data_IF_636382418723
#
_entry.id   IF_636382418723
#
_cell.length_a   1.000
_cell.length_b   1.000
_cell.length_c   1.000
_cell.angle_alpha   90.00
_cell.angle_beta   90.00
_cell.angle_gamma   90.00
#
_symmetry.space_group_name_H-M   'P 1'
#
loop_
_entity.id
_entity.type
_entity.pdbx_description
1 polymer ?
#
# COMPACT_ATOMS: atom_id res chain seq x y z
N UNK A 1 -25.35 9.95 8.84
CA UNK A 1 -24.18 10.12 9.69
C UNK A 1 -24.03 10.94 11.20
N UNK A 2 -24.12 9.88 12.09
CA UNK A 2 -24.52 10.82 13.71
C UNK A 2 -23.24 10.78 14.20
N UNK A 3 -22.84 11.67 15.28
CA UNK A 3 -21.37 12.13 15.46
C UNK A 3 -21.75 12.47 17.07
N UNK A 4 -20.61 11.90 17.89
CA UNK A 4 -21.37 12.12 19.15
C UNK A 4 -19.61 12.12 19.61
N UNK A 5 -19.05 13.01 20.62
CA UNK A 5 -17.96 13.76 21.30
C UNK A 5 -17.86 12.42 22.39
N UNK A 6 -16.91 12.09 22.25
CA UNK A 6 -16.10 10.95 23.15
C UNK A 6 -15.15 11.59 24.41
N UNK A 7 -14.67 11.77 25.45
CA UNK A 7 -14.01 12.13 26.63
C UNK A 7 -12.73 11.99 26.15
N UNK A 8 -12.21 11.04 25.34
CA UNK A 8 -10.92 10.54 25.44
C UNK A 8 -10.57 10.59 23.74
N UNK A 9 -11.29 9.75 23.00
CA UNK A 9 -11.30 10.54 21.41
C UNK A 9 -11.51 11.46 20.29
N UNK A 10 -12.57 12.25 21.20
CA UNK A 10 -13.25 13.68 20.16
C UNK A 10 -14.31 13.04 19.68
N UNK A 11 -14.72 13.50 18.75
CA UNK A 11 -15.26 13.98 17.90
C UNK A 11 -15.41 11.91 17.35
N UNK A 12 -16.66 11.56 17.49
CA UNK A 12 -16.95 10.24 17.18
C UNK A 12 -18.25 10.30 15.72
N UNK A 13 -17.50 9.71 14.19
CA UNK A 13 -18.37 9.87 13.09
C UNK A 13 -18.78 8.39 13.55
N UNK A 14 -20.30 8.05 13.53
CA UNK A 14 -21.20 7.15 13.19
C UNK A 14 -21.53 6.91 11.66
N UNK A 15 -21.57 5.97 10.95
CA UNK A 15 -21.92 5.59 9.85
C UNK A 15 -22.81 4.10 9.51
N UNK A 16 -23.98 4.66 9.16
CA UNK A 16 -24.49 3.12 8.48
C UNK A 16 -24.08 2.40 7.66
N UNK A 17 -23.92 1.51 7.50
CA UNK A 17 -23.89 0.63 5.89
C UNK A 17 -24.46 -0.66 5.72
N UNK A 18 -25.49 -0.59 4.79
CA UNK A 18 -26.09 -2.06 4.68
C UNK A 18 -25.60 -3.34 4.27
N UNK A 19 -24.52 -2.98 3.72
CA UNK A 19 -23.15 -4.39 3.72
C UNK A 19 -22.50 -4.53 4.82
N UNK A 20 -22.43 -3.85 5.61
CA UNK A 20 -21.72 -3.75 6.68
C UNK A 20 -22.48 -5.16 7.68
N UNK A 21 -22.03 -6.20 8.31
CA UNK A 21 -22.46 -7.46 8.97
C UNK A 21 -21.66 -6.84 10.33
N UNK A 22 -21.09 -6.43 10.76
CA UNK A 22 -19.83 -6.03 12.19
C UNK A 22 -19.97 -4.74 11.80
N UNK A 23 -19.83 -3.92 13.44
CA UNK A 23 -19.17 -2.62 13.78
C UNK A 23 -17.02 -2.67 12.85
N UNK A 24 -17.15 -1.93 12.70
CA UNK A 24 -15.53 -1.85 12.01
C UNK A 24 -15.17 -0.05 12.57
N UNK A 25 -14.29 0.18 12.94
CA UNK A 25 -13.39 0.78 13.53
C UNK A 25 -12.08 1.55 12.96
N UNK A 26 -12.03 2.62 12.60
CA UNK A 26 -11.27 3.52 11.33
C UNK A 26 -10.74 4.55 11.98
N UNK A 27 -9.31 5.25 11.84
CA UNK A 27 -9.29 6.51 12.07
C UNK A 27 -8.68 6.84 10.62
N UNK A 28 -9.47 8.35 10.72
CA UNK A 28 -9.84 9.39 9.90
C UNK A 28 -9.26 10.66 9.98
N UNK A 29 -9.01 11.65 8.93
CA UNK A 29 -8.39 13.33 9.35
C UNK A 29 -9.14 13.73 10.57
N UNK A 30 -10.44 13.56 10.66
CA UNK A 30 -11.39 14.04 11.24
C UNK A 30 -11.63 13.14 13.08
N UNK A 31 -11.17 12.42 13.00
CA UNK A 31 -10.72 11.32 14.36
C UNK A 31 -11.52 9.78 13.99
N UNK A 32 -12.23 9.39 15.16
CA UNK A 32 -12.50 8.22 15.10
C UNK A 32 -13.68 7.96 14.31
N UNK A 33 -13.85 7.25 12.91
CA UNK A 33 -15.27 6.75 12.41
C UNK A 33 -15.66 5.17 12.68
N UNK A 34 -16.47 4.91 12.46
CA UNK A 34 -17.33 3.53 12.92
C UNK A 34 -18.40 3.48 12.13
N UNK A 35 -17.98 1.92 11.30
CA UNK A 35 -19.26 1.90 10.34
C UNK A 35 -19.91 0.40 10.98
N UNK A 36 -21.60 0.81 10.70
CA UNK A 36 -22.06 -0.07 11.68
C UNK A 36 -23.09 -0.93 11.02
N UNK A 37 -23.97 -1.90 10.79
CA UNK A 37 -24.85 -2.40 10.37
C UNK A 37 -26.17 -1.34 9.98
N UNK A 38 -26.74 -1.59 9.36
CA UNK A 38 -27.94 -0.57 9.30
C UNK A 38 -29.21 -1.19 10.41
N UNK A 39 -29.49 0.31 10.81
CA UNK A 39 -30.79 0.12 12.62
C UNK A 39 -30.08 -0.57 13.01
N UNK A 40 -28.49 -0.50 13.29
CA UNK A 40 -27.75 -0.59 14.54
C UNK A 40 -27.72 0.57 15.52
N UNK A 41 -28.09 0.29 17.14
CA UNK A 41 -28.50 1.12 17.95
C UNK A 41 -27.05 1.99 18.61
N UNK A 42 -27.12 3.27 18.78
CA UNK A 42 -26.33 4.18 19.11
C UNK A 42 -25.61 3.76 20.30
N UNK A 43 -26.67 3.41 21.52
CA UNK A 43 -25.84 2.81 22.62
C UNK A 43 -24.86 1.42 22.27
N UNK A 44 -25.46 0.46 21.57
CA UNK A 44 -24.65 -0.04 21.19
C UNK A 44 -22.85 -0.21 20.67
N UNK A 45 -23.54 1.49 19.62
CA UNK A 45 -21.77 1.66 19.13
C UNK A 45 -21.00 2.20 20.64
N UNK A 46 -21.53 2.97 21.42
CA UNK A 46 -20.92 3.35 22.48
C UNK A 46 -20.65 2.45 23.50
N UNK A 47 -21.23 1.47 23.96
CA UNK A 47 -20.84 0.13 24.86
C UNK A 47 -19.12 -0.51 24.06
N UNK A 48 -19.34 -0.53 22.84
CA UNK A 48 -18.60 -0.86 21.65
C UNK A 48 -17.23 0.02 21.98
N UNK A 49 -17.89 1.02 21.48
CA UNK A 49 -16.22 1.93 22.46
C UNK A 49 -15.55 1.97 23.33
N UNK A 50 -16.41 2.16 24.53
CA UNK A 50 -16.00 1.52 26.05
C UNK A 50 -15.31 0.42 26.04
N UNK A 51 -16.38 -0.44 25.24
CA UNK A 51 -15.45 -2.61 25.20
C UNK A 51 -14.41 -2.64 24.94
N UNK A 52 -13.55 -1.81 23.89
CA UNK A 52 -12.42 -1.44 22.96
C UNK A 52 -11.95 -0.40 23.14
N UNK A 53 -11.61 0.52 24.44
CA UNK A 53 -10.39 1.57 24.34
C UNK A 53 -9.39 1.29 24.24
N UNK A 54 -8.71 0.16 25.31
CA UNK A 54 -7.23 0.10 25.13
C UNK A 54 -7.20 -0.20 23.38
N UNK A 55 -7.33 -0.95 22.78
CA UNK A 55 -7.24 -1.33 21.09
C UNK A 55 -7.81 0.14 20.19
N UNK A 56 -8.84 0.59 20.85
CA UNK A 56 -8.93 2.31 19.63
C UNK A 56 -7.59 3.01 20.29
N UNK A 57 -7.05 3.12 21.83
CA UNK A 57 -5.74 3.99 22.22
C UNK A 57 -4.47 3.14 20.83
N UNK A 58 -4.58 2.35 21.23
CA UNK A 58 -3.25 1.68 20.03
C UNK A 58 -3.37 2.13 18.85
N UNK A 59 -4.74 1.74 18.09
CA UNK A 59 -5.13 2.38 17.11
C UNK A 59 -4.77 3.81 16.63
N UNK A 60 -5.59 4.73 17.24
CA UNK A 60 -5.14 6.06 17.28
C UNK A 60 -3.85 6.52 17.33
N UNK A 61 -2.70 6.13 18.85
CA UNK A 61 -1.28 6.40 18.63
C UNK A 61 -0.89 5.77 17.50
N UNK A 62 -1.37 5.14 16.65
CA UNK A 62 -0.71 4.73 15.69
C UNK A 62 -0.72 5.83 14.06
N UNK A 63 -1.97 5.67 14.35
CA UNK A 63 -2.21 6.76 13.10
C UNK A 63 -1.73 8.56 12.93
N UNK A 64 -1.68 8.69 14.67
CA UNK A 64 -1.20 9.66 15.26
C UNK A 64 0.58 9.88 14.69
N UNK A 65 1.30 8.64 14.89
CA UNK A 65 2.32 8.59 14.22
C UNK A 65 2.88 8.31 13.42
N UNK A 66 1.79 7.54 12.53
CA UNK A 66 1.93 7.63 10.64
C UNK A 66 1.80 9.13 10.07
N UNK A 67 0.54 10.33 10.72
CA UNK A 67 0.57 11.35 10.47
C UNK A 67 1.87 12.04 10.82
N UNK A 68 2.26 12.14 11.82
CA UNK A 68 4.12 13.11 11.82
C UNK A 68 4.66 12.50 11.20
N UNK A 69 4.88 11.35 10.54
CA UNK A 69 5.69 11.29 9.87
C UNK A 69 5.70 11.19 8.25
N UNK A 70 4.36 12.15 8.32
CA UNK A 70 4.17 12.14 6.84
C UNK A 70 3.84 14.29 6.39
N UNK A 71 4.75 14.60 7.03
CA UNK A 71 4.80 15.81 6.98
C UNK A 71 5.60 16.02 5.88
N UNK A 72 5.55 16.49 4.76
CA UNK A 72 6.65 16.58 3.21
C UNK A 72 7.19 18.06 3.51
N UNK A 73 8.52 17.83 3.24
CA UNK A 73 8.88 19.24 2.92
C UNK A 73 9.73 19.12 1.94
N UNK A 74 10.60 20.17 0.64
CA UNK A 74 11.47 20.54 0.25
C UNK A 74 12.90 19.63 0.92
N UNK A 75 13.42 18.81 0.40
CA UNK A 75 14.55 18.43 0.38
C UNK A 75 14.46 16.73 0.96
N UNK A 76 13.56 16.65 1.40
CA UNK A 76 12.72 15.13 1.68
C UNK A 76 12.91 14.14 0.84
N UNK A 77 14.26 12.71 0.65
CA UNK A 77 13.73 11.66 -0.43
C UNK A 77 12.62 10.57 -0.05
N UNK A 78 11.72 10.18 -1.05
CA UNK A 78 10.96 9.45 -0.85
C UNK A 78 11.33 8.17 -1.13
N UNK A 79 11.35 6.90 -0.29
CA UNK A 79 12.33 5.29 -0.80
C UNK A 79 11.05 4.93 -2.37
N UNK A 80 11.35 4.50 -3.27
CA UNK A 80 10.89 3.79 -4.15
C UNK A 80 12.23 2.84 -5.22
N UNK A 81 10.86 1.79 -5.16
CA UNK A 81 11.76 0.92 -5.90
C UNK A 81 12.23 0.76 -7.31
N UNK A 82 13.67 1.11 -7.64
CA UNK A 82 14.31 1.31 -8.83
C UNK A 82 14.40 2.88 -8.74
N UNK A 83 14.40 3.52 -7.61
CA UNK A 83 14.94 5.33 -8.03
C UNK A 83 13.93 5.88 -6.67
N UNK A 84 14.51 6.74 -6.14
CA UNK A 84 14.46 7.29 -4.83
C UNK A 84 13.29 8.29 -5.63
N UNK A 85 12.05 9.25 -4.99
CA UNK A 85 11.57 10.61 -5.22
C UNK A 85 11.94 11.57 -4.43
N UNK A 86 12.82 12.90 -4.92
CA UNK A 86 13.41 13.67 -3.92
C UNK A 86 12.72 14.66 -4.66
N UNK A 87 12.04 15.86 -3.45
CA UNK A 87 11.32 16.86 -3.37
C UNK A 87 12.28 18.00 -3.20
N UNK A 88 12.61 19.17 -4.32
CA UNK A 88 13.65 20.15 -4.44
C UNK A 88 12.61 21.30 -4.89
N UNK A 89 13.62 22.07 -4.41
CA UNK A 89 13.08 23.65 -4.52
C UNK A 89 13.37 23.96 -5.75
N UNK A 90 11.85 24.66 -6.27
CA UNK A 90 11.91 25.10 -7.78
C UNK A 90 11.31 26.43 -7.87
N UNK A 91 12.02 27.12 -8.91
CA UNK A 91 11.72 28.35 -9.12
C UNK A 91 10.76 28.69 -10.07
N UNK A 92 9.53 27.68 -10.25
CA UNK A 92 8.47 27.78 -11.36
C UNK A 92 7.25 27.82 -10.10
N UNK A 93 5.65 28.61 -10.78
CA UNK A 93 4.75 28.46 -9.92
C UNK A 93 4.19 26.94 -10.17
N UNK A 94 5.10 26.24 -10.70
CA UNK A 94 4.04 25.10 -11.34
C UNK A 94 5.42 23.37 -10.29
N UNK A 95 4.60 22.67 -10.33
CA UNK A 95 5.68 21.64 -10.35
C UNK A 95 6.27 20.67 -11.20
N UNK A 96 7.96 20.59 -11.34
CA UNK A 96 8.04 20.33 -12.44
C UNK A 96 8.51 18.95 -12.17
N UNK A 97 8.27 18.13 -12.69
CA UNK A 97 8.69 16.19 -12.70
C UNK A 97 9.93 16.01 -13.97
N UNK A 98 10.98 15.52 -13.00
CA UNK A 98 11.97 15.40 -14.35
C UNK A 98 12.86 13.72 -13.58
N UNK A 99 13.32 12.78 -14.30
CA UNK A 99 13.73 11.85 -14.11
C UNK A 99 15.38 12.13 -14.12
N UNK A 100 16.21 12.02 -13.05
CA UNK A 100 17.87 12.04 -13.41
C UNK A 100 18.66 10.60 -12.99
N UNK A 101 19.06 10.09 -13.73
CA UNK A 101 19.40 8.39 -13.55
C UNK A 101 17.93 7.40 -13.12
N UNK A 102 18.22 6.93 -12.17
CA UNK A 102 16.26 6.31 -11.40
C UNK A 102 15.68 7.16 -10.55
N UNK A 103 16.03 8.31 -9.91
CA UNK A 103 15.56 9.14 -9.26
C UNK A 103 14.61 10.05 -10.03
N UNK A 104 13.49 10.09 -9.38
CA UNK A 104 12.26 11.01 -9.34
C UNK A 104 12.74 12.52 -8.76
N UNK A 105 13.02 13.31 -9.61
CA UNK A 105 13.14 14.94 -9.00
C UNK A 105 12.03 15.55 -9.14
N UNK A 106 11.24 15.96 -8.39
CA UNK A 106 10.04 16.72 -8.15
C UNK A 106 10.43 18.27 -7.78
N UNK A 107 10.34 19.12 -8.99
CA UNK A 107 10.79 20.55 -8.29
C UNK A 107 9.56 20.94 -7.69
N UNK A 108 9.08 21.76 -6.38
CA UNK A 108 8.21 22.41 -5.84
C UNK A 108 8.43 23.87 -6.02
N UNK A 109 7.05 24.23 -6.32
CA UNK A 109 7.05 25.47 -6.47
C UNK A 109 7.59 26.55 -4.67
N UNK A 110 8.13 27.99 -5.08
CA UNK A 110 9.08 28.12 -4.14
C UNK A 110 7.23 29.23 -2.97
N UNK A 111 7.61 28.44 -1.67
CA UNK A 111 6.48 28.70 -0.23
C UNK A 111 5.07 28.22 -0.30
N UNK A 112 4.97 27.10 -1.02
CA UNK A 112 4.31 26.10 -1.20
C UNK A 112 4.20 25.28 0.04
N UNK A 113 2.86 25.13 0.51
CA UNK A 113 2.95 23.93 1.42
C UNK A 113 2.29 22.64 0.84
N UNK A 114 3.59 21.41 1.16
CA UNK A 114 3.42 20.82 0.88
C UNK A 114 2.45 19.89 1.24
N UNK A 115 1.73 20.24 2.59
CA UNK A 115 0.55 19.45 3.00
C UNK A 115 -0.27 20.34 3.57
N UNK A 116 -0.86 21.06 2.27
CA UNK A 116 -2.04 21.40 1.67
C UNK A 116 -2.89 20.10 1.62
N UNK A 117 -4.56 19.72 1.88
CA UNK A 117 -5.04 18.90 0.92
C UNK A 117 -4.84 18.88 -0.39
N UNK A 118 -5.09 20.12 -1.36
CA UNK A 118 -4.83 20.15 -2.88
C UNK A 118 -3.53 20.09 -3.56
N UNK A 119 -2.83 20.70 -2.65
CA UNK A 119 -1.26 20.75 -2.93
C UNK A 119 -0.67 18.46 -3.34
N UNK A 120 -1.01 18.52 -2.33
CA UNK A 120 -0.91 16.87 -1.62
C UNK A 120 -1.52 15.76 -3.28
N UNK A 121 -3.27 16.12 -2.98
CA UNK A 121 -3.63 15.79 -4.14
C UNK A 121 -2.66 15.88 -5.77
N UNK A 122 -2.27 17.00 -5.67
CA UNK A 122 -1.59 16.98 -7.07
C UNK A 122 -0.40 16.80 -7.37
N UNK A 123 0.19 16.86 -6.50
CA UNK A 123 1.79 16.25 -5.95
C UNK A 123 1.48 14.67 -6.14
N UNK A 124 0.64 14.24 -5.18
CA UNK A 124 0.68 12.70 -5.59
C UNK A 124 -0.22 12.31 -6.80
N UNK A 125 -0.39 13.06 -7.67
CA UNK A 125 -1.16 13.10 -9.09
C UNK A 125 -0.23 12.38 -9.89
N UNK A 126 0.32 13.85 -9.74
CA UNK A 126 2.03 13.98 -10.77
C UNK A 126 3.14 12.62 -10.50
N UNK A 127 2.94 12.45 -9.37
CA UNK A 127 4.15 11.83 -8.61
C UNK A 127 3.86 10.26 -9.05
N UNK A 128 2.00 9.91 -9.17
CA UNK A 128 1.59 8.45 -9.56
C UNK A 128 1.66 8.13 -10.87
N UNK A 129 1.75 9.12 -11.72
CA UNK A 129 1.98 9.15 -13.25
C UNK A 129 3.10 8.60 -13.52
N UNK A 130 4.66 9.35 -12.81
CA UNK A 130 5.86 8.89 -13.03
C UNK A 130 6.40 7.30 -12.15
N UNK A 131 5.73 7.41 -11.28
CA UNK A 131 5.89 6.13 -11.01
C UNK A 131 4.88 5.14 -11.60
N UNK A 132 4.10 5.18 -11.76
CA UNK A 132 3.41 4.22 -12.37
C UNK A 132 4.03 3.78 -14.06
N UNK A 133 4.63 4.54 -15.02
CA UNK A 133 5.19 4.56 -16.10
C UNK A 133 6.14 3.67 -15.42
N UNK A 134 7.47 4.09 -14.40
CA UNK A 134 8.60 3.65 -14.25
C UNK A 134 8.04 1.84 -13.86
N UNK A 135 7.06 1.78 -13.06
CA UNK A 135 6.67 0.90 -12.36
C UNK A 135 6.18 -0.68 -13.78
N UNK A 136 6.09 -0.06 -15.02
CA UNK A 136 5.80 -0.74 -16.31
C UNK A 136 6.84 -1.26 -16.68
N UNK A 137 7.98 -0.81 -16.86
CA UNK A 137 9.59 -1.32 -16.76
C UNK A 137 10.17 -2.08 -15.88
N UNK A 138 10.18 -1.64 -14.38
CA UNK A 138 10.71 -2.55 -13.41
C UNK A 138 10.30 -3.16 -12.75
N UNK A 139 8.98 -3.75 -12.63
CA UNK A 139 8.21 -5.01 -12.01
C UNK A 139 8.07 -6.17 -13.29
N UNK A 140 7.90 -5.76 -13.85
CA UNK A 140 7.64 -6.96 -15.11
C UNK A 140 9.41 -7.55 -15.43
N UNK A 141 10.59 -6.66 -15.31
CA UNK A 141 11.34 -7.21 -15.45
C UNK A 141 11.79 -7.79 -13.92
N UNK A 142 11.40 -7.59 -12.78
CA UNK A 142 11.86 -8.08 -11.38
C UNK A 142 11.11 -10.24 -11.34
N UNK A 143 9.52 -9.77 -12.02
CA UNK A 143 8.69 -11.15 -12.06
C UNK A 143 9.33 -11.78 -13.08
N UNK A 144 10.16 -11.30 -14.62
CA UNK A 144 10.57 -12.34 -15.22
C UNK A 144 11.65 -13.01 -14.53
N UNK A 145 12.92 -12.23 -13.82
CA UNK A 145 14.22 -12.54 -13.50
C UNK A 145 13.54 -13.61 -12.34
N UNK A 146 12.36 -13.35 -11.46
CA UNK A 146 12.25 -14.70 -10.74
C UNK A 146 11.57 -15.53 -11.19
N UNK A 147 10.49 -15.56 -11.68
CA UNK A 147 9.83 -16.84 -12.96
C UNK A 147 11.11 -17.63 -13.34
N UNK A 148 11.92 -16.86 -14.06
CA UNK A 148 12.68 -17.76 -14.90
C UNK A 148 13.85 -18.72 -13.70
N UNK A 149 13.99 -18.11 -12.77
CA UNK A 149 15.07 -18.73 -11.59
C UNK A 149 14.10 -19.94 -11.04
N UNK A 150 12.71 -19.40 -11.17
CA UNK A 150 11.98 -20.66 -10.57
C UNK A 150 11.83 -21.50 -11.38
N UNK A 151 12.24 -21.11 -12.98
CA UNK A 151 11.64 -22.61 -13.92
C UNK A 151 10.01 -22.66 -13.83
N UNK A 152 8.89 -21.05 -13.91
CA UNK A 152 8.00 -20.81 -13.78
C UNK A 152 7.54 -20.13 -15.29
N UNK A 153 6.81 -20.57 -15.79
CA UNK A 153 6.46 -20.16 -17.45
C UNK A 153 5.61 -18.94 -16.88
N UNK A 154 5.96 -17.50 -17.26
CA UNK A 154 4.09 -16.83 -17.35
C UNK A 154 3.76 -16.08 -18.60
N UNK A 155 2.79 -16.14 -18.77
CA UNK A 155 1.90 -16.17 -20.42
C UNK A 155 2.34 -14.02 -20.23
N UNK A 156 1.84 -13.36 -19.50
CA UNK A 156 1.81 -12.03 -19.48
C UNK A 156 1.85 -11.69 -18.00
N UNK A 157 2.40 -10.05 -18.29
CA UNK A 157 3.00 -9.46 -17.40
C UNK A 157 1.99 -8.11 -17.25
N UNK A 158 0.92 -7.79 -16.54
CA UNK A 158 0.86 -6.38 -16.70
C UNK A 158 0.63 -5.71 -15.21
N UNK A 159 0.98 -4.41 -15.77
CA UNK A 159 0.58 -3.37 -14.29
C UNK A 159 -1.05 -2.88 -14.11
N UNK A 160 -1.19 -2.85 -13.03
CA UNK A 160 -2.56 -2.44 -12.25
C UNK A 160 -2.52 -0.95 -11.78
N UNK A 161 -3.51 -0.27 -11.74
CA UNK A 161 -3.41 1.09 -10.67
C UNK A 161 -4.49 0.65 -9.39
N UNK A 162 -4.84 -0.68 -8.96
CA UNK A 162 -5.58 -1.25 -8.03
C UNK A 162 -4.86 -0.58 -6.76
N UNK A 163 -5.54 -0.72 -5.65
CA UNK A 163 -5.02 -0.12 -4.18
C UNK A 163 -5.41 -1.36 -3.52
N UNK A 164 -6.24 -2.32 -3.59
CA UNK A 164 -7.19 -2.89 -2.82
C UNK A 164 -6.20 -4.50 -3.09
N UNK A 165 -5.23 -4.42 -3.93
CA UNK A 165 -4.66 -6.00 -4.63
C UNK A 165 -3.21 -5.55 -4.60
N UNK A 166 -2.30 -6.23 -4.38
CA UNK A 166 -0.85 -5.91 -4.78
C UNK A 166 -0.38 -6.64 -6.11
N UNK A 167 -1.47 -7.69 -5.98
CA UNK A 167 -0.92 -8.96 -7.30
C UNK A 167 -2.64 -9.49 -7.42
N UNK A 168 -2.42 -10.18 -8.95
CA UNK A 168 -3.35 -10.68 -9.13
C UNK A 168 -3.06 -11.69 -10.58
N UNK A 169 -3.08 -12.99 -10.08
CA UNK A 169 -2.81 -14.01 -11.38
C UNK A 169 -4.48 -15.05 -12.02
N UNK A 170 -4.40 -15.08 -12.69
CA UNK A 170 -5.25 -15.95 -14.08
C UNK A 170 -4.95 -17.42 -13.73
N UNK A 171 -6.46 -18.23 -14.25
CA UNK A 171 -6.31 -19.71 -14.76
C UNK A 171 -5.31 -19.51 -15.46
N UNK A 172 -5.00 -18.78 -16.47
CA UNK A 172 -4.03 -18.90 -17.58
C UNK A 172 -3.05 -18.54 -17.34
N UNK A 173 -2.37 -17.99 -16.51
CA UNK A 173 -1.21 -17.52 -15.95
C UNK A 173 -0.65 -16.33 -16.29
N UNK A 174 -1.83 -15.36 -16.49
CA UNK A 174 -1.41 -13.94 -16.43
C UNK A 174 -1.23 -13.38 -15.55
N UNK A 175 -0.45 -12.50 -14.96
CA UNK A 175 0.03 -11.80 -13.97
C UNK A 175 -0.13 -10.22 -13.92
N UNK A 176 -1.29 -9.63 -13.39
CA UNK A 176 -1.24 -8.17 -12.80
C UNK A 176 -0.94 -8.21 -11.46
N UNK A 177 0.12 -6.64 -11.68
CA UNK A 177 1.31 -6.23 -10.61
C UNK A 177 0.50 -4.96 -10.45
N UNK A 178 0.26 -4.50 -9.17
CA UNK A 178 -0.17 -3.14 -8.87
C UNK A 178 1.23 -2.20 -8.74
N UNK A 179 1.22 -1.04 -9.00
CA UNK A 179 2.11 0.27 -9.35
C UNK A 179 2.54 0.51 -7.88
N UNK A 180 1.48 0.44 -6.85
CA UNK A 180 1.89 0.96 -5.41
C UNK A 180 2.83 -0.27 -5.11
N UNK A 181 3.96 -1.15 -5.40
CA UNK A 181 4.49 -2.18 -5.21
C UNK A 181 5.64 -1.25 -4.93
N UNK A 182 5.42 -0.29 -5.85
CA UNK A 182 7.14 0.58 -6.18
C UNK A 182 7.15 1.35 -5.06
N UNK A 183 6.45 1.16 -3.66
CA UNK A 183 6.51 1.65 -2.66
C UNK A 183 6.45 0.92 -1.35
N UNK A 184 7.42 0.00 -1.49
CA UNK A 184 7.80 -1.31 -0.86
C UNK A 184 9.15 -1.92 -1.04
N UNK A 185 9.29 -2.44 -0.07
CA UNK A 185 10.86 -2.60 -0.19
C UNK A 185 11.03 -3.81 -0.41
N UNK A 186 12.44 -3.97 -1.50
CA UNK A 186 12.43 -4.79 -2.51
C UNK A 186 11.82 -6.38 -1.63
N UNK A 187 12.14 -6.62 -0.69
CA UNK A 187 11.35 -8.14 -0.17
C UNK A 187 10.25 -8.04 0.07
N UNK A 188 8.90 -7.26 -0.04
CA UNK A 188 7.89 -7.42 0.09
C UNK A 188 7.70 -7.25 -1.38
N UNK A 189 8.19 -6.83 -2.27
CA UNK A 189 7.68 -6.76 -3.79
C UNK A 189 8.24 -8.39 -4.16
N UNK A 190 9.04 -8.91 -4.08
CA UNK A 190 9.69 -9.74 -4.04
C UNK A 190 8.43 -11.02 -3.30
N UNK A 191 8.09 -11.13 -2.12
CA UNK A 191 6.85 -11.79 -1.70
C UNK A 191 6.28 -11.93 -2.38
N UNK A 192 4.87 -10.44 -3.04
CA UNK A 192 3.99 -10.34 -3.29
C UNK A 192 3.93 -10.88 -5.37
N UNK A 193 5.60 -10.82 -5.52
CA UNK A 193 5.62 -12.12 -6.80
C UNK A 193 5.65 -13.01 -6.47
N UNK A 194 6.08 -13.87 -5.13
CA UNK A 194 6.33 -15.36 -5.06
C UNK A 194 4.94 -15.56 -4.53
N UNK A 195 4.25 -15.12 -4.30
CA UNK A 195 2.71 -15.01 -4.27
C UNK A 195 1.87 -15.83 -5.21
N UNK A 196 1.98 -14.14 -6.70
CA UNK A 196 1.34 -14.56 -7.61
C UNK A 196 1.85 -15.53 -8.41
N UNK A 197 2.99 -16.28 -8.27
CA UNK A 197 3.75 -16.94 -8.91
C UNK A 197 3.33 -18.48 -8.37
N UNK A 198 3.14 -18.60 -7.07
CA UNK A 198 2.62 -19.67 -6.60
C UNK A 198 1.09 -20.05 -6.79
N UNK A 199 0.36 -18.97 -7.65
CA UNK A 199 -0.69 -19.19 -8.25
C UNK A 199 -1.30 -20.14 -9.31
N UNK A 200 0.32 -19.82 -9.72
CA UNK A 200 0.19 -21.16 -11.52
C UNK A 200 0.00 -22.29 -11.23
N UNK A 201 -0.04 -22.47 -9.46
CA UNK A 201 0.45 -24.14 -8.96
C UNK A 201 -1.10 -24.06 -8.20
N UNK A 202 -1.44 -23.32 -7.50
CA UNK A 202 -2.36 -23.49 -6.42
C UNK A 202 -3.42 -22.06 -6.37
N UNK A 203 -4.92 -22.43 -7.04
CA UNK A 203 -5.52 -21.00 -6.98
C UNK A 203 -6.09 -20.77 -5.51
N UNK A 204 -6.58 -21.49 -4.86
CA UNK A 204 -6.62 -21.45 -3.74
C UNK A 204 -5.46 -20.78 -2.27
N UNK A 205 -5.75 -20.46 -1.28
CA UNK A 205 -4.89 -20.02 -0.29
C UNK A 205 -4.51 -21.23 0.64
N UNK A 206 -4.77 -22.78 0.08
CA UNK A 206 -4.55 -23.69 1.02
C UNK A 206 -3.15 -23.77 1.71
N UNK A 207 -2.87 -24.75 2.86
CA UNK A 207 -2.02 -24.98 3.62
C UNK A 207 -0.75 -25.27 2.17
N UNK A 208 -1.12 -25.70 0.83
CA UNK A 208 0.11 -26.29 0.06
C UNK A 208 0.39 -24.64 -0.86
N UNK A 209 -0.62 -24.31 -0.79
CA UNK A 209 0.01 -22.89 -1.35
C UNK A 209 0.96 -22.38 -0.77
N UNK A 210 0.29 -21.98 0.49
CA UNK A 210 1.16 -20.96 1.76
C UNK A 210 3.04 -21.75 1.71
N UNK A 211 2.94 -23.01 1.70
CA UNK A 211 4.00 -23.77 2.05
C UNK A 211 4.99 -23.61 0.80
N UNK A 212 4.73 -23.67 -0.68
CA UNK A 212 4.99 -23.43 -1.86
C UNK A 212 5.65 -21.35 -1.53
N UNK A 213 4.54 -21.03 -1.43
CA UNK A 213 4.91 -19.66 -1.44
C UNK A 213 6.03 -19.23 -0.39
N UNK A 214 6.54 -20.07 0.77
CA UNK A 214 7.47 -19.95 1.59
C UNK A 214 9.04 -20.33 0.71
N UNK A 215 8.58 -21.60 0.23
CA UNK A 215 9.93 -21.70 -0.41
C UNK A 215 10.05 -21.23 -1.76
N UNK A 216 9.48 -20.61 -2.70
CA UNK A 216 10.16 -19.46 -3.19
C UNK A 216 10.62 -18.55 -2.93
N UNK A 217 9.86 -18.24 -1.95
CA UNK A 217 10.77 -16.97 -1.19
C UNK A 217 12.26 -17.50 -0.61
N UNK A 218 11.96 -18.65 0.03
CA UNK A 218 13.67 -19.00 0.47
C UNK A 218 14.30 -19.27 -0.51
N UNK A 219 13.85 -19.55 -1.80
CA UNK A 219 14.98 -19.56 -2.88
C UNK A 219 15.34 -18.68 -3.55
N UNK A 220 14.86 -17.53 -3.26
CA UNK A 220 15.47 -16.09 -3.96
C UNK A 220 16.43 -15.82 -2.81
N UNK A 221 16.10 -16.12 -1.66
CA UNK A 221 17.70 -15.51 -0.93
C UNK A 221 18.25 -16.41 -0.20
N UNK A 222 18.24 -17.33 -0.17
CA UNK A 222 19.21 -18.69 0.39
C UNK A 222 19.80 -19.05 -1.10
N UNK A 223 21.42 -19.07 -1.47
CA UNK A 223 21.97 -19.82 -2.24
C UNK A 223 21.68 -21.13 -1.91
N UNK A 224 20.90 -22.45 -2.68
CA UNK A 224 20.91 -23.51 -2.35
C UNK A 224 22.24 -24.37 -1.36
N UNK A 225 21.86 -24.30 -0.54
CA UNK A 225 22.90 -25.28 0.27
C UNK A 225 21.97 -26.83 -0.37
N UNK A 226 22.58 -27.70 -0.81
CA UNK A 226 22.54 -29.40 -1.14
C UNK A 226 21.84 -29.50 0.09
N UNK A 227 21.32 -29.41 1.15
CA UNK A 227 20.51 -30.06 2.45
C UNK A 227 19.08 -29.19 2.84
N UNK A 228 19.04 -27.98 2.11
CA UNK A 228 17.52 -27.80 2.97
C UNK A 228 16.81 -27.69 2.18
N UNK A 229 16.89 -28.44 0.63
CA UNK A 229 15.58 -28.88 -0.21
C UNK A 229 15.12 -30.26 -0.12
N UNK A 230 14.94 -30.88 1.24
CA UNK A 230 14.25 -32.22 1.26
C UNK A 230 12.96 -32.18 2.25
#
# INVERSE_FOLDING_TARGET
>A
MFVYRDEEFGEIYIRSDSRACRLIFRVKDNGLQITCPEGYAVNRVKSAVDDNREKLRVLVSRSVTIRKNRVLSTGDSIPCYGGDICLLPGVSNKFLFRYEGDCLQVFCPPGIDLNETNVRKTLSRGVGRFVYRRAQEVLPRRLNQISSRLGLPVVSVTIGRGRRKLGHCTRRGEIQLSFYLMYLPEELIDYVICHELAHLKYMDHSPLFHALCNRYCCLLYTSPSPRDCS
#
